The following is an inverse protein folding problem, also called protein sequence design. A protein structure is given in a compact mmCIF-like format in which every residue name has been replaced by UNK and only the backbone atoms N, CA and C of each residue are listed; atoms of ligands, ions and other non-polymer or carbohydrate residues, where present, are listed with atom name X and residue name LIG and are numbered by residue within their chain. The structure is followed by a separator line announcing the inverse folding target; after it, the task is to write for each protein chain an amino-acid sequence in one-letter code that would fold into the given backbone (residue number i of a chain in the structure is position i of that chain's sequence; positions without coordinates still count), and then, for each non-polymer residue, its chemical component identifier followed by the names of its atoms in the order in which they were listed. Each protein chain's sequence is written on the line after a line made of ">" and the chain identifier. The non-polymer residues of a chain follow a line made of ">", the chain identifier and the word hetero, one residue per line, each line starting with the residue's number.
data_IF_964972266647
#
_entry.id   IF_964972266647
#
_cell.length_a   1.000
_cell.length_b   1.000
_cell.length_c   1.000
_cell.angle_alpha   90.00
_cell.angle_beta   90.00
_cell.angle_gamma   90.00
#
_symmetry.space_group_name_H-M   'P 1'
#
loop_
_entity.id
_entity.type
_entity.pdbx_description
1 polymer ?
#
# COMPACT_ATOMS: atom_id res chain seq x y z
N UNK A 1 0.65 5.62 12.59
CA UNK A 1 0.20 6.98 11.75
C UNK A 1 1.24 8.13 10.52
N UNK A 2 0.94 8.89 10.28
CA UNK A 2 1.81 9.80 9.35
C UNK A 2 1.73 9.01 7.81
N UNK A 3 0.83 8.13 7.23
CA UNK A 3 0.69 8.04 6.32
C UNK A 3 -0.82 8.14 5.29
N UNK A 4 -1.66 9.61 6.22
CA UNK A 4 -2.80 9.36 6.00
C UNK A 4 -2.98 10.26 4.14
N UNK A 5 -3.84 10.03 3.53
CA UNK A 5 -4.96 9.12 4.48
C UNK A 5 -5.16 7.76 4.63
N UNK A 6 -4.23 6.97 4.77
CA UNK A 6 -3.92 5.64 4.86
C UNK A 6 -3.92 5.55 6.37
N UNK A 7 -4.78 4.87 7.24
CA UNK A 7 -5.43 3.84 6.99
C UNK A 7 -7.19 4.78 7.07
N UNK A 8 -6.88 5.76 7.73
CA UNK A 8 -8.32 6.31 8.28
C UNK A 8 -9.55 6.65 7.41
N UNK A 9 -9.10 7.55 6.11
CA UNK A 9 -9.43 8.21 5.30
C UNK A 9 -9.77 6.88 4.39
N UNK A 10 -9.67 5.51 4.35
CA UNK A 10 -10.41 4.60 3.79
C UNK A 10 -10.81 3.51 4.41
N UNK A 11 -11.96 4.21 5.44
CA UNK A 11 -12.87 3.94 6.21
C UNK A 11 -14.30 4.04 5.48
N UNK A 12 -15.00 3.14 5.66
CA UNK A 12 -16.40 3.19 4.90
C UNK A 12 -16.66 2.47 4.20
N UNK A 13 -18.09 2.24 3.30
CA UNK A 13 -18.87 1.07 2.80
C UNK A 13 -17.71 0.65 1.68
N UNK A 14 -17.52 -0.66 1.07
CA UNK A 14 -16.85 -0.90 0.25
C UNK A 14 -15.27 -1.05 0.59
N UNK A 15 -14.88 -0.44 1.85
CA UNK A 15 -13.55 -1.00 2.14
C UNK A 15 -13.19 -1.14 3.43
N UNK A 16 -12.63 -0.83 4.30
CA UNK A 16 -12.44 -0.93 5.72
C UNK A 16 -13.54 -0.74 6.74
N UNK A 17 -13.98 -2.01 7.58
CA UNK A 17 -14.93 -1.28 8.75
C UNK A 17 -14.08 -0.43 9.94
N UNK A 18 -12.90 -0.58 9.90
CA UNK A 18 -12.49 -0.27 11.25
C UNK A 18 -10.79 0.03 10.40
N UNK A 19 -10.10 1.45 11.13
CA UNK A 19 -8.36 1.40 11.13
C UNK A 19 -7.87 2.01 12.61
N UNK A 20 -6.80 1.01 12.86
CA UNK A 20 -6.17 1.06 13.96
C UNK A 20 -4.67 2.42 13.98
N UNK A 21 -4.87 3.24 14.37
CA UNK A 21 -3.70 4.30 14.34
C UNK A 21 -3.05 4.29 15.70
N UNK A 22 -2.00 3.95 15.54
CA UNK A 22 -0.63 4.14 16.26
C UNK A 22 -0.03 5.26 16.24
N UNK A 23 0.98 5.59 17.07
CA UNK A 23 1.64 6.85 17.06
C UNK A 23 2.64 7.35 15.51
N UNK A 24 3.07 7.85 15.45
CA UNK A 24 3.75 8.84 14.37
C UNK A 24 4.82 7.48 13.92
N UNK A 25 4.77 6.55 12.85
CA UNK A 25 5.68 5.37 12.71
C UNK A 25 5.77 4.92 13.64
N UNK A 26 5.14 4.16 14.75
CA UNK A 26 4.53 3.52 15.33
C UNK A 26 3.24 2.56 15.00
N UNK A 27 3.39 1.28 15.71
CA UNK A 27 2.67 0.45 14.77
C UNK A 27 1.45 0.71 16.13
N UNK A 28 0.48 0.67 16.12
CA UNK A 28 -0.44 0.12 17.38
C UNK A 28 -0.43 -0.94 18.03
N UNK A 29 -0.64 -0.74 19.37
CA UNK A 29 -0.62 -1.46 20.42
C UNK A 29 -1.69 -3.07 20.18
N UNK A 30 -1.08 -4.12 20.75
CA UNK A 30 -1.86 -5.05 20.80
C UNK A 30 -3.20 -5.05 21.23
N UNK A 31 -3.56 -4.26 22.80
CA UNK A 31 -4.40 -4.41 22.97
C UNK A 31 -5.52 -3.08 22.08
N UNK A 32 -5.01 -1.88 21.53
CA UNK A 32 -5.58 -1.15 20.85
C UNK A 32 -6.44 -1.74 19.50
N UNK A 33 -5.71 -2.94 18.89
CA UNK A 33 -6.20 -3.49 17.32
C UNK A 33 -7.08 -4.59 17.97
N UNK A 34 -6.83 -5.18 19.51
CA UNK A 34 -7.88 -6.23 19.71
C UNK A 34 -9.39 -6.04 20.00
N UNK A 35 -9.25 -4.21 20.62
CA UNK A 35 -10.24 -3.67 20.95
C UNK A 35 -11.45 -3.23 19.67
N UNK A 36 -9.85 -2.95 19.03
CA UNK A 36 -11.11 -2.87 17.52
C UNK A 36 -11.92 -3.89 16.60
N UNK A 37 -11.25 -5.24 16.76
CA UNK A 37 -12.03 -6.53 16.52
C UNK A 37 -13.11 -6.68 16.78
N UNK A 38 -12.67 -6.30 18.97
CA UNK A 38 -14.67 -6.38 19.25
C UNK A 38 -15.38 -5.56 18.74
N UNK A 39 -14.90 -4.06 18.76
CA UNK A 39 -16.06 -2.83 18.31
C UNK A 39 -16.72 -3.32 16.84
N UNK A 40 -16.35 -4.20 16.08
CA UNK A 40 -16.25 -4.10 14.51
C UNK A 40 -16.37 -5.51 14.52
N UNK A 41 -17.31 -6.61 15.48
CA UNK A 41 -17.38 -7.57 15.74
C UNK A 41 -18.51 -7.78 14.52
N UNK A 42 -18.80 -9.16 13.65
CA UNK A 42 -19.73 -9.57 12.70
C UNK A 42 -19.90 -11.24 12.65
N UNK A 43 -21.05 -11.56 12.02
CA UNK A 43 -21.29 -12.87 12.55
C UNK A 43 -20.55 -13.48 11.35
N UNK A 44 -19.37 -13.33 10.75
CA UNK A 44 -18.74 -13.61 9.62
C UNK A 44 -17.14 -13.50 9.90
N UNK A 45 -17.01 -13.09 11.18
CA UNK A 45 -15.52 -13.29 11.77
C UNK A 45 -15.11 -11.67 11.12
N UNK A 46 -13.76 -12.05 11.04
CA UNK A 46 -12.81 -10.57 10.96
C UNK A 46 -11.13 -10.86 9.65
N UNK A 47 -11.15 -10.13 8.99
CA UNK A 47 -10.12 -9.65 8.12
C UNK A 47 -8.89 -8.92 8.81
N UNK A 48 -7.73 -9.02 9.34
CA UNK A 48 -6.59 -8.22 9.39
C UNK A 48 -5.92 -7.85 7.69
N UNK A 49 -5.96 -6.80 7.17
CA UNK A 49 -5.36 -6.71 6.58
C UNK A 49 -3.91 -6.20 7.05
N UNK A 50 -2.56 -6.11 7.22
CA UNK A 50 -1.28 -5.95 7.58
C UNK A 50 -0.07 -5.71 7.07
N UNK A 51 0.40 -3.86 6.89
CA UNK A 51 1.41 -4.08 6.39
C UNK A 51 2.41 -4.68 6.27
N UNK A 52 3.88 -5.93 5.81
CA UNK A 52 4.11 -6.28 6.55
C UNK A 52 5.82 -5.40 7.04
N UNK A 53 5.10 -5.08 8.25
CA UNK A 53 6.40 -4.61 9.01
C UNK A 53 6.69 -5.25 10.33
N UNK A 54 7.87 -5.56 11.02
CA UNK A 54 7.93 -6.07 12.67
C UNK A 54 6.69 -6.10 13.77
N UNK A 55 6.75 -4.77 13.67
CA UNK A 55 5.98 -4.58 14.89
C UNK A 55 4.43 -4.55 14.69
N UNK A 56 3.91 -4.20 13.33
CA UNK A 56 2.66 -4.64 12.91
C UNK A 56 2.04 -6.00 12.55
N UNK A 57 3.21 -7.08 12.61
CA UNK A 57 2.54 -7.98 12.60
C UNK A 57 2.43 -8.76 13.94
N UNK A 58 3.56 -8.76 14.42
CA UNK A 58 4.02 -9.00 16.08
C UNK A 58 2.30 -8.53 16.68
N UNK A 59 2.29 -6.89 16.44
CA UNK A 59 1.06 -6.36 17.69
C UNK A 59 -0.42 -7.13 17.38
N UNK A 60 -0.29 -6.97 15.57
CA UNK A 60 -1.77 -7.95 15.02
C UNK A 60 -2.11 -9.29 15.03
N UNK A 61 -0.75 -10.34 15.32
CA UNK A 61 -0.92 -11.10 15.52
C UNK A 61 -1.40 -11.70 17.07
N UNK A 62 -0.32 -10.63 17.72
CA UNK A 62 -0.93 -11.43 19.28
C UNK A 62 -2.33 -11.14 19.45
N UNK A 63 -3.37 -9.90 18.90
CA UNK A 63 -4.47 -9.29 18.89
C UNK A 63 -5.37 -10.25 18.70
N UNK A 64 -5.02 -10.80 17.34
CA UNK A 64 -6.19 -12.39 16.39
C UNK A 64 -5.78 -13.32 17.50
N UNK A 65 -4.74 -13.64 18.34
CA UNK A 65 -5.43 -14.48 19.76
C UNK A 65 -5.55 -14.24 20.48
N UNK A 66 -5.52 -13.05 20.77
CA UNK A 66 -6.44 -12.50 22.21
C UNK A 66 -8.04 -12.45 21.71
N UNK A 67 -8.33 -12.27 20.54
CA UNK A 67 -9.78 -12.13 20.09
C UNK A 67 -10.17 -13.61 20.48
N UNK A 68 -9.53 -14.53 19.56
CA UNK A 68 -9.84 -15.68 19.67
C UNK A 68 -10.12 -16.64 20.62
N UNK A 69 -8.97 -16.39 21.55
CA UNK A 69 -9.07 -17.17 23.05
C UNK A 69 -9.73 -16.59 23.87
N UNK A 70 -10.09 -15.39 23.95
CA UNK A 70 -11.24 -14.90 25.38
C UNK A 70 -12.55 -14.48 24.58
N UNK A 71 -12.88 -14.53 23.55
CA UNK A 71 -14.14 -13.71 23.00
C UNK A 71 -14.44 -15.10 21.80
N UNK A 72 -13.54 -15.97 21.53
CA UNK A 72 -13.92 -16.76 20.18
C UNK A 72 -14.77 -16.31 19.09
N UNK A 73 -13.65 -15.14 18.85
CA UNK A 73 -13.97 -14.20 17.28
C UNK A 73 -13.28 -15.03 16.30
N UNK A 74 -13.92 -15.76 15.17
CA UNK A 74 -12.94 -15.92 13.86
C UNK A 74 -11.97 -14.74 13.48
N UNK A 75 -11.17 -14.48 13.48
CA UNK A 75 -9.65 -14.11 13.04
C UNK A 75 -8.85 -13.96 11.79
N UNK A 76 -8.95 -14.13 11.09
CA UNK A 76 -8.54 -14.20 9.61
C UNK A 76 -7.43 -13.49 9.50
N UNK A 77 -5.74 -13.33 9.11
CA UNK A 77 -4.97 -12.30 8.17
C UNK A 77 -4.36 -11.96 6.82
N UNK A 78 -4.27 -11.07 6.41
CA UNK A 78 -3.65 -11.10 4.93
C UNK A 78 -1.81 -10.21 5.10
N UNK A 79 -0.75 -10.27 5.01
CA UNK A 79 0.44 -9.37 5.10
C UNK A 79 0.29 -9.15 3.76
N UNK A 80 0.83 -7.88 3.67
CA UNK A 80 0.63 -7.08 2.05
C UNK A 80 2.29 -6.60 2.23
N UNK A 81 2.99 -7.37 0.97
CA UNK A 81 4.37 -7.02 1.23
C UNK A 81 4.88 -7.02 -0.25
N UNK A 82 4.22 -5.82 -1.21
CA UNK A 82 4.04 -5.79 -2.36
C UNK A 82 5.33 -4.82 -2.72
N UNK A 83 6.18 -3.90 -1.92
CA UNK A 83 6.98 -3.33 -2.37
C UNK A 83 8.77 -4.15 -2.39
N UNK A 84 8.83 -4.45 -3.97
CA UNK A 84 9.81 -4.55 -4.54
C UNK A 84 11.33 -4.19 -4.51
N UNK A 85 11.40 -3.25 -3.24
CA UNK A 85 12.75 -1.97 -3.75
C UNK A 85 13.97 -3.34 -2.68
N UNK A 86 13.55 -3.67 -1.52
CA UNK A 86 14.40 -4.48 -0.89
C UNK A 86 13.59 -5.82 -0.34
N UNK A 87 14.65 -7.08 -0.18
CA UNK A 87 13.99 -8.09 0.60
C UNK A 87 15.03 -7.65 2.32
N UNK A 88 14.37 -7.78 3.05
CA UNK A 88 14.76 -7.52 4.73
C UNK A 88 15.25 -5.94 4.47
N UNK A 89 14.76 -5.06 5.74
CA UNK A 89 15.07 -3.79 6.00
C UNK A 89 14.72 -3.82 7.45
N UNK A 90 15.16 -2.73 8.22
CA UNK A 90 15.25 -1.92 8.86
C UNK A 90 14.34 -2.76 10.47
N UNK A 91 13.17 -2.53 9.78
CA UNK A 91 11.97 -2.77 10.22
C UNK A 91 10.79 -3.75 9.59
N UNK A 92 11.75 -5.01 9.07
CA UNK A 92 10.90 -5.59 7.80
C UNK A 92 11.65 -7.31 8.08
N UNK A 93 11.04 -8.48 7.73
CA UNK A 93 11.46 -9.51 7.63
C UNK A 93 10.84 -10.15 6.30
N UNK A 94 11.27 -9.88 5.19
CA UNK A 94 11.06 -9.98 3.76
C UNK A 94 10.80 -8.60 3.07
N UNK A 95 9.46 -8.59 2.28
CA UNK A 95 9.36 -7.07 1.57
C UNK A 95 8.53 -6.50 2.28
N UNK A 96 8.60 -5.04 2.23
CA UNK A 96 7.73 -4.03 3.09
C UNK A 96 6.38 -4.17 2.42
N UNK A 97 5.23 -3.47 3.30
CA UNK A 97 4.08 -3.53 2.88
C UNK A 97 3.64 -1.80 2.57
N UNK A 98 3.61 -1.42 1.57
CA UNK A 98 3.16 0.02 1.39
C UNK A 98 2.12 0.43 0.37
N UNK A 99 2.11 0.84 -0.54
CA UNK A 99 0.89 2.13 -1.41
C UNK A 99 0.04 0.85 -1.96
N UNK A 100 0.72 -0.16 -2.16
CA UNK A 100 -0.39 -1.33 -2.70
C UNK A 100 -1.48 -2.15 -1.98
N UNK A 101 -1.18 -1.71 -0.38
CA UNK A 101 -2.24 -2.29 1.01
C UNK A 101 -3.49 -1.40 0.23
N UNK A 102 -3.14 -0.01 -0.61
CA UNK A 102 -4.53 0.72 -0.65
C UNK A 102 -5.67 -0.09 -1.42
N UNK A 103 -5.16 -0.92 -2.85
CA UNK A 103 -5.86 -1.33 -3.66
C UNK A 103 -6.40 -3.18 -2.91
N UNK A 104 -5.40 -3.89 -1.99
CA UNK A 104 -6.09 -4.79 -0.81
C UNK A 104 -6.99 -4.38 0.08
N UNK A 105 -7.42 -3.06 0.60
CA UNK A 105 -8.40 -2.96 0.70
C UNK A 105 -9.84 -2.67 0.26
N UNK A 106 -9.66 -2.17 -1.32
CA UNK A 106 -10.52 -2.03 -1.91
C UNK A 106 -11.31 -3.12 -2.67
N UNK A 107 -10.35 -3.90 -2.61
CA UNK A 107 -10.90 -5.35 -3.48
C UNK A 107 -11.49 -6.30 -1.97
N UNK A 108 -10.95 -6.62 -1.32
CA UNK A 108 -11.00 -6.92 0.11
C UNK A 108 -12.37 -6.69 0.55
N UNK A 109 -12.30 -5.45 1.04
CA UNK A 109 -13.79 -4.51 1.44
C UNK A 109 -14.77 -5.13 0.47
N UNK A 110 -14.66 -4.95 -1.47
CA UNK A 110 -15.92 -5.10 -2.05
C UNK A 110 -16.14 -6.53 -1.81
N UNK A 111 -15.47 -7.77 -1.74
CA UNK A 111 -15.67 -9.16 -1.15
C UNK A 111 -16.04 -9.39 -0.60
N UNK A 112 -16.09 -8.42 0.99
CA UNK A 112 -16.83 -8.39 2.14
C UNK A 112 -18.10 -7.67 1.95
N UNK A 113 -18.47 -6.66 1.22
CA UNK A 113 -19.69 -5.77 0.93
C UNK A 113 -20.67 -6.72 -0.16
N UNK A 114 -19.88 -7.94 -0.84
CA UNK A 114 -20.63 -8.64 -1.22
C UNK A 114 -21.11 -9.99 -0.71
N UNK A 115 -21.12 -10.10 0.35
CA UNK A 115 -21.24 -11.16 1.63
C UNK A 115 -20.84 -12.43 1.60
N UNK A 116 -19.89 -12.09 0.82
CA UNK A 116 -18.57 -13.42 0.87
C UNK A 116 -18.38 -14.13 2.31
N UNK A 117 -17.72 -15.15 2.37
CA UNK A 117 -17.51 -15.61 3.32
C UNK A 117 -16.06 -15.10 3.76
N UNK A 118 -15.78 -15.37 5.10
CA UNK A 118 -14.02 -14.38 5.72
C UNK A 118 -12.99 -15.75 5.13
N UNK A 119 -13.20 -16.80 4.61
CA UNK A 119 -11.62 -17.46 3.97
C UNK A 119 -12.13 -16.91 2.62
N UNK A 120 -13.14 -16.59 1.78
CA UNK A 120 -12.85 -16.52 0.31
C UNK A 120 -12.68 -14.85 0.45
N UNK A 121 -12.56 -13.93 1.13
CA UNK A 121 -12.24 -12.76 1.58
C UNK A 121 -10.77 -12.65 1.74
N UNK A 122 -10.34 -13.44 2.57
CA UNK A 122 -8.97 -13.89 2.68
C UNK A 122 -7.84 -14.34 1.65
N UNK A 123 -8.61 -15.49 0.55
CA UNK A 123 -7.96 -15.78 -0.29
C UNK A 123 -8.10 -14.63 -1.57
N UNK A 124 -8.89 -13.96 -1.73
CA UNK A 124 -9.00 -12.69 -2.25
C UNK A 124 -7.98 -11.28 -2.24
N UNK A 125 -8.27 -11.45 -1.18
CA UNK A 125 -6.74 -10.23 -0.26
C UNK A 125 -5.49 -10.69 -0.88
N UNK A 126 -5.23 -12.50 -0.14
CA UNK A 126 -4.05 -12.85 -0.92
C UNK A 126 -3.72 -13.17 -2.24
N UNK A 127 -4.71 -13.20 -3.37
CA UNK A 127 -4.62 -12.96 -4.46
C UNK A 127 -4.16 -11.67 -5.22
N UNK A 128 -4.98 -10.61 -4.36
CA UNK A 128 -4.29 -9.21 -4.98
C UNK A 128 -2.79 -9.00 -4.16
N UNK A 129 -2.33 -9.15 -3.51
CA UNK A 129 -1.05 -9.11 -2.40
C UNK A 129 0.02 -10.04 -3.74
N UNK A 130 -0.35 -11.73 -4.27
CA UNK A 130 0.13 -11.42 -5.12
C UNK A 130 0.62 -10.88 -6.25
N UNK A 131 -0.20 -10.63 -6.75
CA UNK A 131 -0.71 -9.90 -7.93
C UNK A 131 -0.37 -7.97 -8.35
N UNK A 132 0.03 -7.53 -6.62
CA UNK A 132 0.48 -6.14 -6.74
C UNK A 132 1.84 -5.99 -6.66
N UNK A 133 2.60 -4.96 -6.98
CA UNK A 133 4.21 -4.68 -6.84
C UNK A 133 4.13 -3.12 -6.97
N UNK A 134 4.99 -2.74 -6.13
CA UNK A 134 5.39 -1.75 -6.00
C UNK A 134 6.77 -1.11 -5.42
N UNK A 135 6.90 -0.02 -6.27
CA UNK A 135 8.65 0.76 -5.88
C UNK A 135 8.34 1.61 -6.30
N UNK A 136 8.81 2.82 -4.86
CA UNK A 136 8.82 4.39 -4.77
C UNK A 136 10.54 5.11 -4.79
N UNK A 137 10.35 6.21 -5.07
CA UNK A 137 11.94 7.36 -4.57
C UNK A 137 11.31 8.27 -4.18
N UNK A 138 12.33 8.70 -3.27
CA UNK A 138 12.09 10.12 -2.17
C UNK A 138 13.10 11.15 -3.01
N UNK A 139 12.80 12.09 -3.02
CA UNK A 139 13.69 13.43 -3.09
C UNK A 139 14.10 14.53 -2.11
N UNK A 140 13.56 13.77 -1.00
CA UNK A 140 13.25 14.26 0.30
C UNK A 140 12.82 13.24 1.35
N UNK A 141 13.80 13.59 2.78
CA UNK A 141 13.46 13.04 3.29
C UNK A 141 12.06 13.37 4.02
N UNK A 142 11.55 12.43 4.83
CA UNK A 142 10.75 13.53 5.89
C UNK A 142 10.99 13.95 7.63
N UNK A 143 10.64 14.58 7.87
CA UNK A 143 10.05 14.69 9.41
C UNK A 143 9.04 14.46 10.27
N UNK A 144 9.67 13.37 11.40
CA UNK A 144 8.83 12.89 12.27
C UNK A 144 8.83 14.27 13.49
N UNK A 145 7.65 14.54 14.06
CA UNK A 145 7.49 15.69 14.67
C UNK A 145 8.05 16.08 15.81
N UNK A 146 8.36 14.15 17.01
CA UNK A 146 8.69 14.21 17.60
C UNK A 146 10.51 14.03 18.09
N UNK A 147 11.18 14.05 16.56
CA UNK A 147 12.88 14.40 16.34
C UNK A 147 12.97 15.92 16.08
N UNK A 148 12.11 15.93 15.07
CA UNK A 148 11.73 17.74 14.39
C UNK A 148 13.16 17.68 13.55
N UNK A 149 13.51 16.76 12.59
CA UNK A 149 14.57 17.28 11.94
C UNK A 149 14.85 16.00 11.04
N UNK A 150 14.66 16.02 9.54
CA UNK A 150 14.72 14.98 8.70
C UNK A 150 15.18 13.68 9.47
N UNK A 151 14.35 12.17 9.42
CA UNK A 151 14.65 11.35 9.61
C UNK A 151 16.02 10.55 8.94
N UNK A 152 16.22 10.87 7.77
CA UNK A 152 17.92 10.73 7.06
C UNK A 152 18.03 12.00 6.21
N UNK A 153 19.38 12.01 6.10
CA UNK A 153 19.86 12.94 4.68
C UNK A 153 19.94 12.71 3.48
N UNK A 154 19.28 13.35 2.26
CA UNK A 154 19.46 13.32 1.13
C UNK A 154 20.14 14.80 0.46
N UNK A 155 20.58 14.63 -0.47
CA UNK A 155 21.41 15.69 -0.93
C UNK A 155 20.54 16.81 -1.77
N UNK A 156 20.58 17.65 -2.34
CA UNK A 156 20.06 18.26 -3.19
C UNK A 156 19.65 17.77 -4.72
N UNK A 157 20.56 17.31 -4.74
CA UNK A 157 21.12 16.42 -6.31
C UNK A 157 21.06 14.85 -6.44
N UNK A 158 20.95 14.63 -5.02
CA UNK A 158 20.54 13.05 -4.96
C UNK A 158 18.61 12.66 -4.76
N UNK A 159 18.25 11.41 -5.16
CA UNK A 159 17.28 10.87 -4.50
C UNK A 159 17.86 9.53 -3.91
N UNK A 160 16.62 8.88 -3.48
CA UNK A 160 16.84 7.82 -2.45
C UNK A 160 16.03 6.88 -2.83
N UNK A 161 16.35 6.05 -4.19
CA UNK A 161 15.57 5.41 -4.85
C UNK A 161 15.16 4.10 -4.08
N UNK A 162 14.38 3.42 -3.99
CA UNK A 162 13.56 1.83 -3.31
C UNK A 162 13.15 2.41 -1.89
N UNK A 163 13.02 4.06 -1.67
CA UNK A 163 12.65 4.23 -0.34
C UNK A 163 11.63 3.88 0.24
N UNK A 164 11.49 3.57 1.85
CA UNK A 164 10.68 2.50 2.75
C UNK A 164 9.37 4.34 3.14
N UNK A 165 8.41 3.56 3.52
CA UNK A 165 7.68 4.95 4.32
C UNK A 165 7.75 5.55 5.16
N UNK A 166 8.36 4.86 6.06
CA UNK A 166 9.26 5.01 7.36
C UNK A 166 10.46 6.01 7.51
N UNK A 167 11.03 6.12 6.21
CA UNK A 167 12.48 6.57 5.89
C UNK A 167 13.45 5.62 5.82
N UNK A 168 13.10 4.56 5.80
CA UNK A 168 13.91 3.39 5.61
C UNK A 168 15.08 3.36 4.35
N UNK A 169 16.31 3.08 4.47
CA UNK A 169 17.03 2.83 3.40
C UNK A 169 16.61 2.44 2.08
N UNK A 170 16.72 2.93 1.08
CA UNK A 170 16.28 2.10 -0.56
C UNK A 170 17.73 0.96 -0.97
N UNK A 171 17.16 1.27 -2.23
CA UNK A 171 18.22 0.51 -3.30
C UNK A 171 19.77 1.15 -3.24
N UNK A 172 19.27 2.38 -3.42
CA UNK A 172 20.35 3.14 -3.62
C UNK A 172 19.88 4.75 -3.48
N UNK A 173 21.35 4.98 -3.00
CA UNK A 173 21.48 6.71 -3.45
C UNK A 173 22.19 7.42 -4.59
N UNK A 174 21.24 7.85 -5.46
CA UNK A 174 21.82 8.58 -6.57
C UNK A 174 21.87 10.08 -7.16
N UNK A 175 22.15 10.15 -8.36
CA UNK A 175 21.58 11.38 -8.58
C UNK A 175 20.37 11.70 -9.26
N UNK A 176 19.89 12.60 -9.22
CA UNK A 176 18.29 13.08 -9.70
C UNK A 176 18.00 13.23 -11.06
N UNK A 177 17.00 11.59 -11.55
CA UNK A 177 17.17 11.53 -12.89
C UNK A 177 15.69 12.12 -13.06
N UNK A 178 15.50 12.26 -14.60
CA UNK A 178 14.42 12.81 -15.30
C UNK A 178 12.82 11.86 -14.66
N UNK A 179 11.86 12.30 -14.77
CA UNK A 179 10.88 10.98 -14.56
C UNK A 179 10.81 10.13 -15.83
N UNK A 180 10.91 10.40 -17.24
CA UNK A 180 10.68 9.15 -17.92
C UNK A 180 12.49 8.51 -17.70
N UNK A 181 13.40 8.25 -16.94
CA UNK A 181 14.45 7.75 -16.35
C UNK A 181 13.81 6.60 -15.23
N UNK A 182 12.98 7.41 -14.18
CA UNK A 182 12.62 7.01 -13.06
C UNK A 182 11.33 5.93 -13.56
N UNK A 183 10.61 6.29 -14.34
CA UNK A 183 9.37 5.54 -15.03
C UNK A 183 10.04 4.25 -15.47
N UNK A 184 11.23 4.37 -16.58
CA UNK A 184 11.89 3.37 -17.41
C UNK A 184 12.36 2.38 -15.99
N UNK A 185 12.86 2.76 -15.63
CA UNK A 185 13.50 1.83 -14.06
C UNK A 185 12.54 1.30 -13.17
N UNK A 186 11.49 1.83 -12.82
CA UNK A 186 10.41 1.51 -12.36
C UNK A 186 9.57 0.44 -12.79
N UNK A 187 9.14 0.53 -13.64
CA UNK A 187 8.37 -0.20 -14.46
C UNK A 187 9.05 -1.66 -15.16
N UNK A 188 10.30 -1.23 -15.81
CA UNK A 188 11.28 -2.26 -15.87
C UNK A 188 11.54 -3.53 -14.22
N UNK A 189 11.80 -2.88 -13.65
CA UNK A 189 11.78 -3.73 -12.43
C UNK A 189 10.33 -4.57 -11.99
N UNK A 190 9.15 -3.88 -11.77
CA UNK A 190 8.10 -4.43 -12.03
C UNK A 190 7.66 -5.33 -12.32
N UNK A 191 7.75 -5.63 -13.96
CA UNK A 191 7.68 -6.64 -15.03
C UNK A 191 8.53 -7.32 -14.67
N UNK A 192 10.03 -7.24 -14.36
CA UNK A 192 10.87 -8.21 -13.93
C UNK A 192 10.37 -9.22 -12.68
N UNK A 193 9.68 -8.74 -11.35
CA UNK A 193 9.40 -9.61 -10.17
C UNK A 193 7.99 -9.91 -10.58
N UNK A 194 7.13 -9.89 -11.23
CA UNK A 194 5.45 -10.05 -12.08
C UNK A 194 5.86 -10.05 -13.48
N UNK A 195 6.21 -11.42 -13.91
CA UNK A 195 5.78 -11.09 -15.24
C UNK A 195 4.59 -11.03 -15.75
N UNK A 196 4.32 -9.32 -16.94
CA UNK A 196 3.57 -9.52 -17.83
C UNK A 196 3.50 -9.81 -19.24
N UNK A 197 1.89 -10.83 -19.79
CA UNK A 197 1.94 -10.88 -20.86
C UNK A 197 1.47 -9.80 -21.87
N UNK A 198 1.56 -9.86 -23.36
CA UNK A 198 0.69 -8.84 -24.18
C UNK A 198 -1.03 -9.12 -24.02
N UNK A 199 -1.34 -7.99 -23.78
CA UNK A 199 -2.60 -8.13 -23.13
C UNK A 199 -3.13 -8.07 -21.91
N UNK A 200 -2.56 -8.06 -21.03
CA UNK A 200 -2.70 -8.31 -19.39
C UNK A 200 -3.13 -6.83 -19.70
N UNK A 201 -3.93 -6.50 -18.44
CA UNK A 201 -4.57 -5.47 -18.29
C UNK A 201 -3.94 -5.32 -16.49
N UNK A 202 -3.41 -3.78 -16.21
CA UNK A 202 -3.55 -3.72 -14.86
C UNK A 202 -4.32 -1.98 -14.23
N UNK A 203 -4.56 -2.14 -12.50
CA UNK A 203 -4.53 -0.92 -12.20
C UNK A 203 -3.14 -0.56 -11.80
N UNK A 204 -3.00 1.12 -12.40
CA UNK A 204 -1.76 1.78 -12.20
C UNK A 204 -2.22 3.07 -10.57
N UNK A 205 -1.48 2.34 -9.91
CA UNK A 205 -1.18 3.38 -8.80
C UNK A 205 0.07 4.46 -8.92
N UNK A 206 -0.38 5.85 -8.92
CA UNK A 206 1.08 7.02 -9.05
C UNK A 206 0.41 7.50 -7.66
N UNK A 207 1.15 7.41 -6.61
CA UNK A 207 0.78 7.40 -4.86
C UNK A 207 2.23 8.51 -4.83
N UNK A 208 1.97 9.83 -4.32
CA UNK A 208 2.64 10.63 -4.13
C UNK A 208 3.07 10.31 -2.33
N UNK A 209 4.36 10.51 -1.94
CA UNK A 209 4.62 10.48 -0.38
C UNK A 209 4.43 11.63 0.37
N UNK A 210 3.79 12.63 0.29
CA UNK A 210 3.61 13.76 0.61
C UNK A 210 3.69 14.80 0.32
N UNK A 211 5.01 15.36 0.07
CA UNK A 211 5.70 16.70 -0.36
C UNK A 211 5.76 16.75 -1.67
N UNK A 212 4.78 15.91 -2.61
CA UNK A 212 5.31 15.92 -4.00
C UNK A 212 4.24 16.50 -4.91
N UNK A 213 4.06 17.96 -5.72
CA UNK A 213 2.99 18.50 -6.23
C UNK A 213 2.40 17.35 -7.33
N UNK A 214 0.73 17.63 -7.01
CA UNK A 214 -0.14 16.83 -8.08
C UNK A 214 0.88 16.75 -9.14
N UNK A 215 0.60 17.80 -9.84
CA UNK A 215 1.61 18.35 -11.06
C UNK A 215 2.47 17.83 -11.77
N UNK A 216 3.08 17.39 -10.82
CA UNK A 216 4.57 16.16 -10.79
C UNK A 216 4.35 14.99 -10.52
N UNK A 217 3.19 14.27 -9.94
CA UNK A 217 2.58 13.19 -10.31
C UNK A 217 2.05 13.00 -11.55
N UNK A 218 1.04 13.88 -12.06
CA UNK A 218 0.83 13.57 -13.22
C UNK A 218 1.38 13.43 -14.41
N UNK A 219 3.02 14.68 -14.26
CA UNK A 219 4.07 14.14 -14.84
C UNK A 219 4.62 12.71 -15.21
N UNK A 220 5.00 12.43 -14.10
CA UNK A 220 5.46 10.86 -13.44
C UNK A 220 4.65 10.22 -14.12
N UNK A 221 2.77 10.54 -13.68
CA UNK A 221 2.27 9.14 -14.95
C UNK A 221 1.60 9.02 -16.05
N UNK A 222 2.45 10.37 -17.26
CA UNK A 222 2.63 10.20 -18.37
C UNK A 222 4.15 9.78 -18.52
N UNK A 223 4.85 9.51 -17.72
CA UNK A 223 5.99 8.67 -18.32
C UNK A 223 6.15 7.17 -17.94
N UNK A 224 5.24 7.09 -16.58
CA UNK A 224 5.14 5.92 -16.31
C UNK A 224 3.89 5.19 -17.43
N UNK A 225 3.02 5.50 -18.35
CA UNK A 225 1.81 5.16 -18.22
C UNK A 225 2.36 4.90 -20.17
N UNK A 226 3.21 5.62 -20.74
CA UNK A 226 4.07 5.26 -22.02
C UNK A 226 5.07 3.72 -21.68
N UNK A 227 5.67 4.35 -20.86
CA UNK A 227 6.09 2.80 -20.65
C UNK A 227 5.51 1.48 -20.42
N UNK A 228 4.83 1.65 -19.37
CA UNK A 228 3.81 0.21 -19.30
C UNK A 228 3.22 -0.08 -20.59
N UNK A 229 2.71 0.60 -22.05
CA UNK A 229 2.24 0.65 -22.78
C UNK A 229 2.99 0.06 -23.82
N UNK A 230 4.44 0.59 -23.88
CA UNK A 230 6.21 0.00 -24.69
C UNK A 230 5.81 -1.55 -24.35
N UNK A 231 5.78 -1.91 -23.02
CA UNK A 231 5.84 -3.48 -23.04
C UNK A 231 4.67 -3.86 -23.20
N UNK A 232 3.48 -3.80 -24.31
CA UNK A 232 2.39 -4.07 -24.27
C UNK A 232 1.04 -4.59 -23.16
N UNK A 233 1.45 -4.15 -21.81
CA UNK A 233 0.48 -3.91 -20.80
C UNK A 233 -0.69 -3.10 -21.21
N UNK A 234 -2.05 -3.28 -20.80
CA UNK A 234 -2.73 -2.37 -20.80
C UNK A 234 -3.35 -1.55 -19.60
N UNK A 235 -3.20 -0.36 -19.00
CA UNK A 235 -3.67 0.37 -18.35
C UNK A 235 -5.06 0.13 -18.32
N UNK A 236 -5.81 -0.13 -17.48
CA UNK A 236 -7.39 -0.55 -17.13
C UNK A 236 -8.01 0.81 -16.51
N UNK A 237 -7.36 1.40 -15.23
CA UNK A 237 -7.05 2.13 -14.54
C UNK A 237 -6.23 3.08 -14.18
N UNK A 238 -5.99 4.44 -13.64
CA UNK A 238 -5.26 4.68 -13.46
C UNK A 238 -5.93 5.52 -12.29
N UNK A 239 -5.03 5.74 -11.03
CA UNK A 239 -4.91 6.46 -10.03
C UNK A 239 -3.52 7.43 -9.05
N UNK A 240 -4.27 8.77 -9.05
CA UNK A 240 -3.20 9.54 -8.93
C UNK A 240 -3.55 10.27 -8.20
N UNK A 241 -2.33 10.56 -7.22
CA UNK A 241 -2.55 11.24 -5.98
C UNK A 241 -1.90 10.60 -4.37
N UNK A 242 -1.92 11.37 -3.20
CA UNK A 242 -1.56 10.82 -2.17
C UNK A 242 -2.87 10.14 -1.62
N UNK A 243 -2.15 8.30 -1.34
CA UNK A 243 -3.32 7.46 -0.97
C UNK A 243 -2.77 6.49 -0.03
N UNK A 244 -0.91 6.83 0.31
CA UNK A 244 -0.44 6.32 1.27
C UNK A 244 0.94 7.00 1.37
N UNK A 245 1.13 7.91 2.23
CA UNK A 245 2.10 8.82 2.40
C UNK A 245 3.47 8.69 3.15
N UNK A 246 4.30 9.36 3.58
CA UNK A 246 5.40 9.30 4.09
C UNK A 246 5.65 10.90 4.86
N UNK A 247 4.70 11.62 5.83
CA UNK A 247 4.54 12.87 6.49
C UNK A 247 4.66 13.43 4.95
N UNK A 248 5.59 14.64 5.40
CA UNK A 248 6.25 15.23 4.43
C UNK A 248 7.43 14.99 3.10
N UNK A 249 7.18 13.72 2.97
CA UNK A 249 8.45 13.13 2.17
C UNK A 249 8.14 13.84 0.41
N UNK A 250 8.56 14.60 0.08
CA UNK A 250 8.96 14.69 -1.21
C UNK A 250 9.05 13.12 -2.06
N UNK A 251 8.66 12.39 -3.16
CA UNK A 251 9.06 11.40 -3.52
C UNK A 251 7.57 11.06 -4.39
N UNK A 252 7.47 9.97 -4.73
CA UNK A 252 6.38 9.15 -5.51
C UNK A 252 6.36 7.64 -5.39
N UNK A 253 5.96 7.05 -5.37
CA UNK A 253 5.52 5.17 -6.24
C UNK A 253 4.85 5.20 -6.78
N UNK A 254 5.34 4.41 -7.60
CA UNK A 254 4.00 3.51 -8.55
C UNK A 254 4.03 2.16 -7.68
N UNK A 255 2.55 1.73 -8.04
CA UNK A 255 1.53 0.40 -8.04
C UNK A 255 1.72 0.26 -9.48
N UNK A 256 1.73 -1.10 -9.86
CA UNK A 256 1.01 -2.09 -10.15
C UNK A 256 0.45 -3.21 -10.28
N UNK A 257 -1.37 -3.30 -10.12
CA UNK A 257 -2.01 -4.77 -9.83
C UNK A 257 -2.17 -5.02 -11.08
N UNK A 258 -1.89 -6.37 -11.64
CA UNK A 258 -2.77 -7.53 -12.19
C UNK A 258 -3.77 -7.77 -12.15
N UNK A 259 -4.48 -7.84 -12.88
CA UNK A 259 -5.81 -7.82 -13.05
C UNK A 259 -6.19 -9.10 -14.44
N UNK A 260 -6.99 -9.72 -13.24
CA UNK A 260 -7.87 -11.02 -14.28
C UNK A 260 -9.70 -10.20 -14.14
N UNK A 261 -10.17 -10.95 -14.68
CA UNK A 261 -12.09 -10.61 -14.41
C UNK A 261 -12.57 -10.21 -13.34
N UNK A 262 -12.24 -11.27 -11.86
CA UNK A 262 -12.66 -10.93 -10.92
C UNK A 262 -12.09 -9.68 -9.98
N UNK A 263 -10.92 -9.70 -10.08
CA UNK A 263 -10.09 -8.60 -9.59
C UNK A 263 -10.73 -6.93 -9.71
N UNK A 264 -11.38 -7.38 -11.26
CA UNK A 264 -11.37 -6.12 -12.06
C UNK A 264 -12.63 -6.00 -11.78
N UNK A 265 -14.00 -6.96 -11.31
CA UNK A 265 -15.54 -6.69 -10.64
C UNK A 265 -14.95 -6.38 -9.69
N UNK A 266 -14.66 -6.52 -8.71
CA UNK A 266 -14.58 -6.12 -7.54
C UNK A 266 -13.46 -4.79 -7.24
N UNK A 267 -12.48 -4.54 -7.75
CA UNK A 267 -12.12 -3.17 -7.98
C UNK A 267 -13.13 -1.81 -8.50
N UNK A 268 -14.16 -2.43 -9.85
CA UNK A 268 -15.20 -1.84 -9.61
C UNK A 268 -16.13 -1.27 -9.13
N UNK A 269 -16.58 -2.00 -8.10
CA UNK A 269 -17.28 -2.63 -7.38
C UNK A 269 -17.77 -0.97 -5.92
N UNK A 270 -18.85 -0.60 -5.99
CA UNK A 270 -18.83 0.82 -5.10
C UNK A 270 -18.15 0.83 -3.72
N UNK A 271 -17.44 1.75 -3.62
CA UNK A 271 -16.76 2.24 -2.31
C UNK A 271 -17.35 3.98 -2.10
N UNK A 272 -17.37 4.61 -0.66
CA UNK A 272 -17.72 5.37 -0.21
C UNK A 272 -17.06 5.52 0.67
N UNK A 273 -15.71 5.99 1.17
CA UNK A 273 -14.79 6.19 2.11
C UNK A 273 -14.09 7.84 1.42
N UNK A 274 -13.99 7.78 2.56
CA UNK A 274 -13.45 9.82 2.82
C UNK A 274 -12.23 10.41 1.60
N UNK A 275 -11.40 9.32 1.53
CA UNK A 275 -10.47 9.61 0.50
C UNK A 275 -10.75 8.81 -0.70
N UNK A 276 -11.68 7.64 -1.18
CA UNK A 276 -11.96 7.19 -1.93
C UNK A 276 -13.47 6.83 -2.23
N UNK A 277 -13.87 7.25 -3.29
CA UNK A 277 -15.70 7.20 -4.13
C UNK A 277 -15.57 6.00 -5.30
N UNK A 278 -16.01 5.01 -5.47
CA UNK A 278 -17.09 4.83 -6.71
C UNK A 278 -18.07 4.36 -6.82
N UNK A 279 -18.78 4.97 -7.66
CA UNK A 279 -19.97 5.46 -7.97
C UNK A 279 -20.68 4.71 -8.59
#
# INVERSE_FOLDING_TARGET
>A
SGHEPAHGGLVGIGMLDAAVCGDVFASPSTIQVYNAILDTESSKGTLLIIKNYSGDCMNFDAAAEMAYEDDNIAVEKVYVNDDIAVKDSLYTVGRRGVAGTVLVHKIAGAAAEQGKELAEVKAIAEKVVANVRTIGFALTSCTVPAKGTPTFEIADEEIEFGVGIHGEPGIARESIATASELAKRQVKMIIEDLPFGSGDEVVLLVNGLGGTPLLELYLLNNSVSKEIESHGVKIYKTMVGNYMTSLDMAGASITMLKLDEELKELFDAPADTPAIKVL
#
